data_IF_871525835592
#
_entry.id   IF_871525835592
#
_cell.length_a   1.000
_cell.length_b   1.000
_cell.length_c   1.000
_cell.angle_alpha   90.00
_cell.angle_beta   90.00
_cell.angle_gamma   90.00
#
_symmetry.space_group_name_H-M   'P 1'
#
loop_
_entity.id
_entity.type
_entity.pdbx_description
1 polymer ?
#
# COMPACT_ATOMS: atom_id res chain seq x y z
N UNK A 1 0.38 14.68 -7.78
CA UNK A 1 0.54 15.07 -6.26
C UNK A 1 -0.82 15.99 -5.57
N UNK A 2 -1.56 15.41 -5.45
CA UNK A 2 -3.02 15.98 -4.77
C UNK A 2 -4.12 14.38 -4.28
N UNK A 3 -3.41 13.58 -3.62
CA UNK A 3 -3.71 12.31 -3.48
C UNK A 3 -5.20 12.21 -2.72
N UNK A 4 -5.48 13.25 -2.02
CA UNK A 4 -6.84 13.90 -1.04
C UNK A 4 -7.50 14.69 -1.53
N UNK A 5 -7.34 15.22 -3.04
CA UNK A 5 -7.58 16.31 -3.18
C UNK A 5 -7.39 17.80 -3.00
N UNK A 6 -8.17 18.59 -3.06
CA UNK A 6 -7.79 20.20 -2.57
C UNK A 6 -9.00 21.18 -2.43
N UNK A 7 -9.42 21.55 -1.63
CA UNK A 7 -10.26 22.95 -1.44
C UNK A 7 -11.30 22.00 -0.42
N UNK A 8 -12.74 22.62 -1.01
CA UNK A 8 -14.06 22.09 -0.64
C UNK A 8 -14.19 20.40 -0.78
N UNK A 9 -13.76 20.07 -1.53
CA UNK A 9 -13.78 18.99 -2.37
C UNK A 9 -12.53 17.74 -2.02
N UNK A 10 -11.86 18.18 -0.51
CA UNK A 10 -11.03 17.59 -0.47
C UNK A 10 -11.04 16.16 1.08
N UNK A 11 -10.88 15.07 0.89
CA UNK A 11 -10.88 14.15 1.32
C UNK A 11 -10.60 14.40 3.05
N UNK A 12 -12.20 14.40 3.57
CA UNK A 12 -12.31 14.96 5.17
C UNK A 12 -11.16 13.23 5.64
N UNK A 13 -10.99 12.26 5.64
CA UNK A 13 -10.89 11.03 5.94
C UNK A 13 -9.04 11.02 5.89
N UNK A 14 -8.54 12.02 4.99
CA UNK A 14 -7.20 12.17 5.10
C UNK A 14 -6.25 11.79 6.12
N UNK A 15 -6.49 12.18 7.12
CA UNK A 15 -5.94 12.13 8.39
C UNK A 15 -6.19 10.93 8.85
N UNK A 16 -7.17 9.88 9.02
CA UNK A 16 -7.36 8.64 9.65
C UNK A 16 -6.88 8.38 8.20
N UNK A 17 -7.04 8.11 7.23
CA UNK A 17 -6.37 7.29 6.56
C UNK A 17 -5.30 7.04 6.50
N UNK A 18 -4.24 8.27 6.59
CA UNK A 18 -2.61 8.33 6.50
C UNK A 18 -2.15 7.23 8.35
N UNK A 19 -3.06 8.38 8.62
CA UNK A 19 -2.63 7.41 10.56
C UNK A 19 -2.76 5.95 10.35
N UNK A 20 -4.18 5.32 9.88
CA UNK A 20 -4.38 4.26 9.91
C UNK A 20 -3.13 3.38 9.20
N UNK A 21 -3.02 3.99 7.96
CA UNK A 21 -1.83 3.50 6.90
C UNK A 21 -0.57 3.41 7.86
N UNK A 22 0.21 4.27 7.93
CA UNK A 22 1.02 4.02 9.04
C UNK A 22 1.19 3.21 10.16
N UNK A 23 0.03 2.76 11.03
CA UNK A 23 -0.31 1.69 11.81
C UNK A 23 -0.06 0.61 11.14
N UNK A 24 -0.56 0.14 10.25
CA UNK A 24 -0.74 -0.55 9.49
C UNK A 24 0.51 -1.21 8.93
N UNK A 25 1.54 -0.06 7.73
CA UNK A 25 2.80 -0.46 7.94
C UNK A 25 4.02 -0.54 8.58
N UNK A 26 3.48 0.02 10.17
CA UNK A 26 4.57 0.13 10.99
C UNK A 26 4.34 -1.31 11.28
N UNK A 27 2.87 -1.93 12.00
CA UNK A 27 2.88 -3.59 12.62
C UNK A 27 3.20 -4.41 11.73
N UNK A 28 3.35 -4.24 10.77
CA UNK A 28 3.64 -5.44 9.74
C UNK A 28 5.43 -5.81 9.85
N UNK A 29 5.61 -4.17 9.89
CA UNK A 29 7.07 -4.29 9.63
C UNK A 29 7.85 -4.63 11.16
N UNK A 30 7.44 -4.40 12.14
CA UNK A 30 8.11 -4.20 13.52
C UNK A 30 7.66 -6.41 13.77
N UNK A 31 6.68 -6.81 13.15
CA UNK A 31 6.08 -8.05 13.58
C UNK A 31 6.54 -9.20 11.96
N UNK A 32 6.82 -8.94 11.03
CA UNK A 32 7.47 -9.49 9.61
C UNK A 32 8.45 -8.65 9.09
N UNK A 33 9.39 -9.96 8.62
CA UNK A 33 10.62 -9.95 7.12
C UNK A 33 9.28 -9.80 5.97
N UNK A 34 9.43 -8.95 5.12
CA UNK A 34 8.73 -9.19 4.00
C UNK A 34 9.35 -9.17 2.70
N UNK A 35 9.95 -9.91 1.78
CA UNK A 35 10.59 -10.31 0.71
C UNK A 35 9.26 -10.52 -0.44
N UNK A 36 10.03 -9.52 -1.84
CA UNK A 36 9.24 -10.13 -2.74
C UNK A 36 9.13 -11.92 -2.83
N UNK A 37 8.16 -12.06 -3.13
CA UNK A 37 8.41 -13.76 -3.68
C UNK A 37 8.72 -14.40 -4.83
N UNK A 38 9.09 -13.33 -5.82
CA UNK A 38 9.83 -13.93 -6.86
C UNK A 38 10.89 -12.49 -7.09
N UNK A 39 12.06 -12.70 -7.95
CA UNK A 39 12.28 -11.72 -8.37
C UNK A 39 12.54 -11.89 -9.80
N UNK A 40 12.10 -10.72 -10.56
CA UNK A 40 12.25 -10.72 -11.88
C UNK A 40 11.38 -10.48 -13.21
N UNK A 41 9.72 -10.61 -12.75
CA UNK A 41 8.92 -10.44 -13.47
C UNK A 41 8.65 -8.70 -13.12
N UNK A 42 8.33 -7.54 -14.66
CA UNK A 42 7.36 -6.47 -14.61
C UNK A 42 6.09 -6.96 -14.18
N UNK A 43 5.75 -6.70 -13.01
CA UNK A 43 4.25 -6.89 -12.81
C UNK A 43 3.55 -5.43 -12.76
N UNK A 44 3.01 -5.41 -13.92
CA UNK A 44 2.49 -4.13 -14.33
C UNK A 44 1.24 -3.97 -13.26
N UNK A 45 1.01 -2.66 -13.04
CA UNK A 45 0.10 -1.90 -11.95
C UNK A 45 -1.62 -1.96 -13.08
N UNK A 46 -3.04 -2.40 -12.36
CA UNK A 46 -4.05 -1.96 -13.07
C UNK A 46 -3.92 -0.60 -12.55
N UNK A 47 -5.01 0.14 -13.84
CA UNK A 47 -6.20 0.95 -13.27
C UNK A 47 -7.81 0.61 -13.00
N UNK A 48 -7.76 0.97 -11.60
CA UNK A 48 -8.96 0.67 -11.50
C UNK A 48 -9.95 1.83 -10.96
N UNK A 49 -10.64 2.84 -11.61
CA UNK A 49 -10.85 4.18 -11.79
C UNK A 49 -9.75 5.09 -11.42
N UNK A 50 -9.67 5.78 -10.65
CA UNK A 50 -8.54 6.26 -10.58
C UNK A 50 -7.48 5.89 -9.20
N UNK A 51 -7.60 4.67 -9.17
CA UNK A 51 -7.34 4.22 -8.32
C UNK A 51 -5.64 3.05 -9.22
N UNK A 52 -4.39 3.03 -9.05
CA UNK A 52 -3.60 2.48 -9.79
C UNK A 52 -3.14 1.07 -8.69
N UNK A 53 -3.52 0.08 -8.78
CA UNK A 53 -3.15 -1.08 -7.88
C UNK A 53 -2.16 -2.05 -8.39
N UNK A 54 -1.68 -2.74 -7.35
CA UNK A 54 -1.35 -4.44 -7.91
C UNK A 54 -2.16 -4.97 -8.80
N UNK A 55 -1.40 -5.93 -9.58
CA UNK A 55 -2.02 -7.18 -10.35
C UNK A 55 -2.11 -8.55 -9.61
N UNK A 56 -3.05 -8.98 -9.45
CA UNK A 56 -3.11 -10.06 -8.79
C UNK A 56 -2.06 -11.36 -8.75
N UNK A 57 -1.00 -10.61 -9.69
CA UNK A 57 0.12 -11.95 -9.69
C UNK A 57 1.31 -10.96 -8.55
N UNK A 58 1.03 -10.01 -7.80
CA UNK A 58 2.14 -9.38 -6.82
C UNK A 58 1.76 -10.03 -5.57
N UNK A 59 2.86 -10.63 -5.45
CA UNK A 59 2.91 -11.71 -3.95
C UNK A 59 4.26 -11.23 -3.17
N UNK A 60 4.22 -11.67 -2.48
CA UNK A 60 5.41 -10.86 -0.80
C UNK A 60 5.21 -12.36 -0.08
N UNK A 61 6.36 -12.60 0.21
CA UNK A 61 7.07 -13.42 1.43
C UNK A 61 6.82 -13.42 2.76
N UNK A 62 6.06 -13.01 3.73
CA UNK A 62 6.56 -13.01 5.23
C UNK A 62 6.93 -13.84 5.82
N UNK A 63 7.39 -13.59 6.74
CA UNK A 63 8.17 -14.23 7.93
C UNK A 63 8.38 -13.77 9.18
N UNK A 64 7.28 -14.31 10.65
CA UNK A 64 6.93 -13.36 11.51
C UNK A 64 8.57 -13.41 12.62
N UNK A 65 9.03 -12.45 12.73
CA UNK A 65 10.28 -11.92 13.16
C UNK A 65 9.57 -12.46 14.72
N UNK A 66 10.97 -13.17 15.76
CA UNK A 66 10.76 -13.34 17.04
C UNK A 66 10.77 -12.69 18.04
#
# INVERSE_FOLDING_TARGET
YLSFGLGRHACPGRFFAINTMKLILGSLLVKFEIVPAEKGEEKKSLKIGEAIVPSGKWAVRMKRRK
#
